data_IF_070057289279
#
_entry.id   IF_070057289279
#
_cell.length_a   1.000
_cell.length_b   1.000
_cell.length_c   1.000
_cell.angle_alpha   90.00
_cell.angle_beta   90.00
_cell.angle_gamma   90.00
#
_symmetry.space_group_name_H-M   'P 1'
#
loop_
_entity.id
_entity.type
_entity.pdbx_description
1 polymer ?
#
# COMPACT_ATOMS: atom_id res chain seq x y z
N UNK A 1 18.27 11.67 -18.84
CA UNK A 1 16.61 11.38 -17.96
C UNK A 1 16.98 12.47 -16.54
N UNK A 2 15.99 13.29 -16.25
CA UNK A 2 15.75 13.57 -15.25
C UNK A 2 14.18 13.66 -14.42
N UNK A 3 14.82 13.36 -13.06
CA UNK A 3 13.06 12.88 -12.50
C UNK A 3 13.34 14.52 -11.41
N UNK A 4 12.01 15.46 -11.63
CA UNK A 4 11.67 16.45 -11.55
C UNK A 4 10.64 16.21 -9.72
N UNK A 5 10.82 16.85 -9.14
CA UNK A 5 10.74 16.89 -7.61
C UNK A 5 9.92 18.18 -7.12
N UNK A 6 8.63 18.60 -7.58
CA UNK A 6 8.31 19.84 -7.18
C UNK A 6 7.30 19.67 -5.86
N UNK A 7 7.64 19.13 -4.92
CA UNK A 7 6.68 18.97 -3.60
C UNK A 7 6.79 20.14 -2.75
N UNK A 8 8.04 20.83 -2.62
CA UNK A 8 8.53 21.74 -2.05
C UNK A 8 9.01 23.02 -2.82
N UNK A 9 8.98 23.39 -3.88
CA UNK A 9 9.53 24.15 -4.86
C UNK A 9 8.85 25.65 -4.52
N UNK A 10 9.40 26.71 -4.85
CA UNK A 10 8.79 27.84 -4.78
C UNK A 10 8.14 28.00 -6.69
N UNK A 11 7.30 29.14 -6.42
CA UNK A 11 6.63 29.79 -7.73
C UNK A 11 7.14 30.11 -8.56
N UNK A 12 8.42 31.03 -7.97
CA UNK A 12 9.29 31.13 -9.30
C UNK A 12 10.61 30.30 -9.53
N UNK A 13 10.54 29.28 -8.95
CA UNK A 13 11.48 28.45 -9.73
C UNK A 13 10.62 27.36 -10.16
N UNK A 14 9.75 27.17 -9.96
CA UNK A 14 8.43 26.14 -10.63
C UNK A 14 8.11 26.90 -12.10
N UNK A 15 8.26 27.93 -12.23
CA UNK A 15 8.00 28.60 -13.81
C UNK A 15 9.18 29.17 -14.67
N UNK A 16 10.70 28.60 -13.49
CA UNK A 16 11.64 28.94 -14.50
C UNK A 16 11.97 27.46 -15.21
N UNK A 17 11.67 26.47 -14.33
CA UNK A 17 11.90 24.98 -13.99
C UNK A 17 11.13 24.89 -15.58
N UNK A 18 9.82 24.86 -15.42
CA UNK A 18 8.97 24.72 -16.52
C UNK A 18 8.91 25.12 -17.91
N UNK A 19 9.19 26.61 -18.06
CA UNK A 19 9.65 26.95 -19.21
C UNK A 19 11.16 26.48 -19.71
N UNK A 20 12.06 26.48 -19.04
CA UNK A 20 13.60 26.44 -19.14
C UNK A 20 13.45 24.57 -19.78
N UNK A 21 13.06 24.06 -18.66
CA UNK A 21 13.76 22.78 -18.74
C UNK A 21 12.73 21.60 -18.95
N UNK A 22 11.47 21.60 -18.65
CA UNK A 22 10.48 20.47 -19.47
C UNK A 22 9.74 20.63 -20.56
N UNK A 23 9.73 22.07 -20.85
CA UNK A 23 9.57 22.75 -22.16
C UNK A 23 10.18 22.09 -23.24
N UNK A 24 11.16 22.20 -22.82
CA UNK A 24 12.47 22.17 -24.07
C UNK A 24 12.77 20.62 -24.05
N UNK A 25 12.96 19.59 -22.88
CA UNK A 25 12.90 18.26 -22.92
C UNK A 25 12.16 17.58 -22.25
N UNK A 26 10.46 17.37 -22.96
CA UNK A 26 10.00 16.57 -22.29
C UNK A 26 10.04 14.98 -22.48
N UNK A 27 10.78 14.80 -23.69
CA UNK A 27 10.97 13.32 -23.35
C UNK A 27 12.18 12.67 -22.83
N UNK A 28 13.03 13.35 -22.10
CA UNK A 28 14.15 12.37 -21.38
C UNK A 28 13.84 12.82 -19.42
N UNK A 29 12.22 13.20 -19.82
CA UNK A 29 11.48 13.74 -18.13
C UNK A 29 11.21 11.77 -17.95
N UNK A 30 11.59 11.30 -16.88
CA UNK A 30 11.62 9.95 -16.40
C UNK A 30 10.43 10.11 -15.08
N UNK A 31 10.68 11.02 -14.47
CA UNK A 31 10.13 11.12 -13.21
C UNK A 31 9.50 12.57 -12.41
N UNK A 32 8.16 12.41 -12.36
CA UNK A 32 7.38 13.65 -11.69
C UNK A 32 7.23 13.56 -10.51
N UNK A 33 7.27 14.53 -9.69
CA UNK A 33 6.23 14.53 -8.34
C UNK A 33 6.02 15.99 -7.77
N UNK A 34 4.33 15.74 -7.86
CA UNK A 34 3.80 16.89 -7.09
C UNK A 34 3.10 17.12 -6.37
N UNK A 35 2.69 18.29 -5.51
CA UNK A 35 2.02 18.52 -4.04
C UNK A 35 1.14 19.35 -4.32
N UNK A 36 -0.41 19.21 -3.82
CA UNK A 36 -1.44 20.54 -3.42
C UNK A 36 -0.57 20.68 -1.62
N UNK A 37 0.48 20.48 -1.23
CA UNK A 37 0.71 20.48 0.25
C UNK A 37 0.46 22.49 0.56
N UNK A 38 0.66 22.53 1.85
CA UNK A 38 0.87 24.09 2.19
C UNK A 38 1.85 25.27 2.12
N UNK A 39 2.84 24.22 1.34
CA UNK A 39 4.30 25.04 0.37
C UNK A 39 3.72 25.49 -0.62
N UNK A 40 2.95 24.39 -1.52
CA UNK A 40 2.68 24.37 -2.79
C UNK A 40 1.30 24.05 -3.46
N UNK A 41 0.56 25.26 -2.78
CA UNK A 41 -0.92 24.87 -2.87
C UNK A 41 -1.36 25.09 -4.22
N UNK A 42 -2.47 24.23 -5.10
CA UNK A 42 -3.13 24.52 -6.20
C UNK A 42 -1.95 24.53 -7.58
N UNK A 43 -0.42 24.07 -6.91
CA UNK A 43 0.45 23.01 -7.86
C UNK A 43 -0.45 22.53 -9.14
N UNK A 44 -0.39 21.36 -8.58
CA UNK A 44 -1.29 20.21 -9.53
C UNK A 44 -1.93 20.59 -11.04
N UNK A 45 -2.86 21.93 -10.41
CA UNK A 45 -4.08 22.29 -10.95
C UNK A 45 -2.75 23.48 -12.13
N UNK A 46 -2.00 24.18 -11.42
CA UNK A 46 -1.13 25.21 -12.34
C UNK A 46 -0.18 24.33 -13.08
N UNK A 47 0.29 23.20 -12.27
CA UNK A 47 0.89 22.15 -13.71
C UNK A 47 0.23 21.84 -15.02
N UNK A 48 -0.88 21.47 -15.07
CA UNK A 48 -1.93 21.30 -15.88
C UNK A 48 -2.27 22.73 -17.06
N UNK A 49 -2.60 23.71 -15.85
CA UNK A 49 -2.80 25.59 -16.90
C UNK A 49 -1.66 25.56 -17.65
N UNK A 50 -0.30 25.25 -17.34
CA UNK A 50 0.98 25.87 -17.78
C UNK A 50 0.93 24.57 -19.02
N UNK A 51 -0.11 23.94 -19.50
CA UNK A 51 0.24 22.92 -20.54
C UNK A 51 0.71 21.60 -20.75
N UNK A 52 1.42 21.29 -19.42
CA UNK A 52 2.20 20.15 -19.27
C UNK A 52 1.28 19.15 -18.93
N UNK A 53 0.96 18.31 -19.91
CA UNK A 53 -0.07 16.92 -19.85
C UNK A 53 1.21 16.04 -19.49
N UNK A 54 0.81 15.30 -18.67
CA UNK A 54 1.84 13.72 -19.10
C UNK A 54 1.93 12.97 -20.05
N UNK A 55 0.46 13.09 -20.85
CA UNK A 55 0.70 12.19 -22.56
C UNK A 55 1.86 12.88 -23.14
N UNK A 56 2.69 14.31 -22.30
CA UNK A 56 4.20 14.62 -23.78
C UNK A 56 5.16 14.09 -23.17
N UNK A 57 5.40 13.38 -21.62
CA UNK A 57 6.58 12.80 -21.51
C UNK A 57 6.11 11.82 -21.72
N UNK A 58 6.65 11.29 -22.83
CA UNK A 58 6.71 9.73 -23.42
C UNK A 58 7.82 8.47 -23.07
N UNK A 59 8.68 9.11 -22.15
CA UNK A 59 9.77 8.10 -21.04
C UNK A 59 9.32 8.27 -19.77
N UNK A 60 8.03 8.98 -19.14
CA UNK A 60 7.44 9.08 -17.92
C UNK A 60 7.47 7.74 -17.82
N UNK A 61 8.13 7.20 -16.22
CA UNK A 61 8.05 6.05 -15.63
C UNK A 61 7.45 5.79 -14.15
N UNK A 62 7.53 7.09 -13.57
CA UNK A 62 6.82 7.05 -12.32
C UNK A 62 6.61 8.43 -11.86
N UNK A 63 5.19 8.66 -11.59
CA UNK A 63 4.70 9.83 -10.93
C UNK A 63 4.16 9.78 -9.52
N UNK A 64 4.51 10.69 -8.43
CA UNK A 64 4.42 10.54 -7.58
C UNK A 64 3.43 11.93 -7.69
N UNK A 65 2.29 11.68 -6.60
CA UNK A 65 1.47 13.19 -6.32
C UNK A 65 0.62 13.05 -4.82
N UNK A 66 0.99 14.16 -4.13
CA UNK A 66 0.93 14.34 -2.84
C UNK A 66 -0.61 15.53 -2.69
N UNK A 67 -1.14 14.90 -1.65
CA UNK A 67 -2.31 16.11 -1.33
C UNK A 67 -2.97 16.22 -2.09
N UNK A 68 -3.57 15.67 -2.93
CA UNK A 68 -4.60 15.79 -3.97
C UNK A 68 -5.92 15.96 -3.55
N UNK A 69 -6.54 16.91 -3.73
CA UNK A 69 -7.75 16.91 -2.90
C UNK A 69 -8.96 16.12 -4.02
N UNK A 70 -10.36 16.02 -3.68
CA UNK A 70 -11.17 14.68 -4.12
C UNK A 70 -11.64 16.11 -5.39
N UNK A 71 -11.66 15.24 -6.75
CA UNK A 71 -12.27 15.95 -7.67
C UNK A 71 -12.17 15.64 -8.83
N UNK A 72 -12.51 15.98 -9.99
CA UNK A 72 -11.97 15.89 -11.57
C UNK A 72 -10.36 15.82 -11.68
N UNK A 73 -9.47 16.64 -11.02
CA UNK A 73 -8.05 16.36 -11.35
C UNK A 73 -7.36 14.76 -10.96
N UNK A 74 -8.26 14.35 -10.38
CA UNK A 74 -7.64 12.45 -9.85
C UNK A 74 -8.07 11.52 -11.13
N UNK A 75 -9.22 12.08 -11.81
CA UNK A 75 -9.55 11.56 -12.88
C UNK A 75 -8.65 11.85 -14.02
N UNK A 76 -8.65 13.26 -14.26
CA UNK A 76 -7.80 13.77 -15.37
C UNK A 76 -6.24 13.43 -15.32
N UNK A 77 -5.66 13.00 -14.13
CA UNK A 77 -4.71 12.33 -13.98
C UNK A 77 -4.45 10.77 -14.72
N UNK A 78 -5.40 10.05 -14.12
CA UNK A 78 -5.71 8.80 -14.62
C UNK A 78 -5.66 8.91 -16.31
N UNK A 79 -6.28 9.56 -16.65
CA UNK A 79 -6.71 9.32 -17.94
C UNK A 79 -5.64 9.67 -18.88
N UNK A 80 -4.27 10.41 -18.40
CA UNK A 80 -3.33 10.92 -19.04
C UNK A 80 -2.47 10.10 -18.87
N UNK A 81 -2.03 9.02 -17.77
CA UNK A 81 -1.62 7.96 -17.47
C UNK A 81 -1.69 6.59 -17.95
N UNK A 82 -3.21 6.21 -19.04
CA UNK A 82 -3.42 5.10 -19.65
C UNK A 82 -2.71 4.96 -20.58
N UNK A 83 -2.12 5.53 -21.33
CA UNK A 83 -1.68 5.40 -22.63
C UNK A 83 -0.17 5.60 -22.35
N UNK A 84 0.72 5.48 -21.66
CA UNK A 84 1.76 5.97 -21.22
C UNK A 84 2.55 4.65 -21.40
N UNK A 85 3.37 4.66 -22.89
CA UNK A 85 4.10 3.09 -22.69
C UNK A 85 5.34 2.46 -21.38
N UNK A 86 5.81 3.60 -21.42
CA UNK A 86 6.67 3.08 -19.97
C UNK A 86 6.56 3.43 -18.24
N UNK A 87 5.32 3.48 -18.29
CA UNK A 87 4.48 4.43 -16.76
C UNK A 87 4.58 2.88 -16.02
N UNK A 88 5.66 2.97 -15.02
CA UNK A 88 5.75 1.97 -14.17
C UNK A 88 5.40 2.04 -12.67
N UNK A 89 5.60 3.24 -12.39
CA UNK A 89 5.44 3.26 -11.28
C UNK A 89 3.97 4.31 -10.40
N UNK A 90 3.53 4.41 -9.86
CA UNK A 90 2.69 5.05 -9.18
C UNK A 90 2.27 5.50 -7.34
N UNK A 91 2.89 6.40 -7.19
CA UNK A 91 2.82 6.88 -5.84
C UNK A 91 1.67 8.04 -5.04
N UNK A 92 0.59 7.60 -5.03
CA UNK A 92 -0.48 8.32 -4.56
C UNK A 92 -0.42 8.68 -2.68
N UNK A 93 -0.26 9.55 -1.90
CA UNK A 93 -0.13 10.20 -0.74
C UNK A 93 -0.77 10.92 -0.35
N UNK A 94 -1.69 10.69 0.79
CA UNK A 94 -3.19 11.94 1.06
C UNK A 94 -3.59 12.29 -0.17
N UNK A 95 -4.50 11.87 -0.56
CA UNK A 95 -5.44 11.88 -1.70
C UNK A 95 -7.09 11.67 -1.04
N UNK A 96 -7.57 12.92 -1.08
CA UNK A 96 -8.80 12.72 -0.23
C UNK A 96 -10.11 11.96 -1.57
N UNK A 97 -10.38 11.28 -1.18
CA UNK A 97 -11.45 10.60 -1.96
C UNK A 97 -12.82 10.99 -1.76
N UNK A 98 -13.62 11.44 -2.80
CA UNK A 98 -15.36 12.09 -2.08
C UNK A 98 -15.58 10.78 -1.57
N UNK A 99 -17.06 11.34 -1.01
CA UNK A 99 -17.91 10.56 -0.52
C UNK A 99 -19.07 9.70 -1.29
N UNK A 100 -19.05 9.43 -2.51
CA UNK A 100 -19.70 8.95 -3.17
C UNK A 100 -18.88 7.70 -3.55
N UNK A 101 -19.06 6.58 -2.91
CA UNK A 101 -18.28 5.24 -3.14
C UNK A 101 -18.35 4.77 -4.43
N UNK A 102 -19.15 5.06 -5.69
CA UNK A 102 -19.08 5.05 -6.66
C UNK A 102 -18.24 5.69 -7.48
N UNK A 103 -17.97 6.59 -6.96
CA UNK A 103 -16.31 7.36 -7.95
C UNK A 103 -14.85 7.37 -7.81
N UNK A 104 -15.13 6.60 -6.45
CA UNK A 104 -13.95 5.94 -5.24
C UNK A 104 -13.21 4.72 -5.96
N UNK A 105 -14.27 4.28 -6.50
CA UNK A 105 -14.43 2.34 -6.77
C UNK A 105 -14.07 3.03 -8.35
N UNK A 106 -14.56 3.81 -9.27
CA UNK A 106 -14.13 4.04 -10.79
C UNK A 106 -12.75 4.51 -10.58
N UNK A 107 -11.62 5.52 -9.60
CA UNK A 107 -10.41 5.99 -9.53
C UNK A 107 -10.07 4.92 -9.31
N UNK A 108 -10.58 3.41 -8.32
CA UNK A 108 -9.21 2.91 -7.80
C UNK A 108 -8.90 1.36 -9.02
N UNK A 109 -10.68 1.24 -9.53
CA UNK A 109 -10.36 0.64 -10.73
C UNK A 109 -9.63 0.95 -12.16
N UNK A 110 -9.61 2.31 -12.30
CA UNK A 110 -8.77 3.02 -13.10
C UNK A 110 -7.23 3.26 -13.02
N UNK A 111 -6.79 2.70 -11.66
CA UNK A 111 -5.19 2.43 -11.31
C UNK A 111 -4.96 1.52 -11.82
N UNK A 112 -5.57 0.17 -11.25
CA UNK A 112 -5.96 -1.57 -11.74
C UNK A 112 -5.57 -1.47 -13.40
N UNK A 113 -6.20 -0.72 -14.35
CA UNK A 113 -6.67 -0.47 -15.24
C UNK A 113 -5.14 -0.30 -16.21
N UNK A 114 -4.09 0.40 -15.36
CA UNK A 114 -2.85 0.73 -15.81
C UNK A 114 -2.12 -0.25 -16.25
N UNK A 115 -1.96 -0.49 -17.89
CA UNK A 115 -1.08 -1.89 -18.30
C UNK A 115 -0.04 -2.09 -17.92
N UNK A 116 0.98 -0.93 -17.44
CA UNK A 116 2.47 -1.01 -17.35
C UNK A 116 2.47 -0.99 -16.03
N UNK A 117 1.85 -0.67 -15.00
CA UNK A 117 2.14 -0.32 -13.94
C UNK A 117 2.67 -1.33 -12.67
N UNK A 118 3.64 -1.40 -12.74
CA UNK A 118 4.07 -2.83 -11.62
C UNK A 118 4.33 -1.85 -10.45
N UNK A 119 4.48 -0.52 -9.50
CA UNK A 119 4.85 -0.39 -8.47
C UNK A 119 3.62 0.94 -8.05
N UNK A 120 2.77 0.20 -6.86
CA UNK A 120 1.54 1.04 -6.61
C UNK A 120 1.53 1.03 -5.37
N UNK A 121 1.44 2.52 -4.76
CA UNK A 121 1.86 3.41 -3.32
C UNK A 121 0.42 4.08 -3.11
N UNK A 122 -0.73 3.74 -2.22
CA UNK A 122 -1.70 4.24 -2.12
C UNK A 122 -1.80 4.99 -0.49
N UNK A 123 -2.02 5.96 -0.40
CA UNK A 123 -2.29 6.43 1.20
C UNK A 123 -3.99 7.62 0.56
N UNK A 124 -4.95 6.96 1.01
CA UNK A 124 -5.96 7.64 0.78
C UNK A 124 -6.08 7.80 2.36
N UNK A 125 -7.44 9.15 2.16
CA UNK A 125 -8.09 9.72 3.53
C UNK A 125 -9.36 9.90 2.88
N UNK A 126 -10.22 8.77 3.00
CA UNK A 126 -11.58 8.42 2.85
C UNK A 126 -12.72 9.00 3.60
N UNK A 127 -13.47 9.84 2.90
CA UNK A 127 -14.53 10.80 4.06
C UNK A 127 -15.32 9.84 5.13
N UNK A 128 -16.02 10.21 5.88
CA UNK A 128 -16.60 9.38 6.87
C UNK A 128 -17.49 8.37 6.58
N UNK A 129 -18.14 8.42 5.40
CA UNK A 129 -19.12 7.21 4.54
C UNK A 129 -18.00 5.86 4.30
N UNK A 130 -16.91 5.91 3.68
CA UNK A 130 -16.23 4.80 3.69
C UNK A 130 -15.28 4.13 4.39
N UNK A 131 -15.91 3.20 4.71
CA UNK A 131 -15.61 2.19 6.10
C UNK A 131 -14.52 1.49 5.95
N UNK A 132 -14.09 1.32 4.46
CA UNK A 132 -13.96 -0.14 4.20
C UNK A 132 -12.82 0.30 2.48
N UNK A 133 -11.97 -0.61 2.56
CA UNK A 133 -10.92 -0.68 1.04
C UNK A 133 -12.05 -1.09 -0.45
N UNK A 134 -12.60 -0.27 -1.48
CA UNK A 134 -13.02 -0.18 -2.38
C UNK A 134 -12.16 -1.11 -3.82
N UNK A 135 -12.66 -2.38 -3.18
CA UNK A 135 -11.74 -3.34 -3.92
C UNK A 135 -12.20 -3.02 -5.47
N UNK A 136 -11.30 -2.93 -6.30
CA UNK A 136 -11.33 -3.04 -8.04
C UNK A 136 -12.09 -3.62 -8.56
N UNK A 137 -12.75 -3.38 -9.87
CA UNK A 137 -13.82 -4.31 -10.58
C UNK A 137 -13.11 -5.06 -11.70
N UNK A 138 -11.70 -4.36 -11.82
CA UNK A 138 -11.04 -4.63 -12.87
C UNK A 138 -9.56 -5.80 -12.57
N UNK A 139 -9.38 -6.44 -13.25
CA UNK A 139 -8.27 -7.59 -12.71
C UNK A 139 -6.78 -7.02 -13.74
N UNK A 140 -5.94 -6.48 -12.76
CA UNK A 140 -4.66 -5.77 -12.82
C UNK A 140 -3.84 -6.97 -13.40
N UNK A 141 -3.28 -6.79 -14.53
CA UNK A 141 -2.27 -7.76 -15.13
C UNK A 141 -1.15 -7.48 -14.90
N UNK A 142 -0.50 -6.15 -14.38
CA UNK A 142 0.52 -5.56 -14.24
C UNK A 142 1.15 -5.41 -13.02
N UNK A 143 0.42 -4.76 -11.89
CA UNK A 143 0.77 -4.47 -10.31
C UNK A 143 1.90 -5.74 -10.12
N UNK A 144 2.71 -5.73 -9.19
CA UNK A 144 3.59 -6.86 -8.85
C UNK A 144 3.88 -6.38 -7.29
N UNK A 145 3.70 -5.34 -6.90
CA UNK A 145 4.26 -4.01 -5.50
C UNK A 145 2.92 -3.16 -4.95
N UNK A 146 1.95 -4.02 -4.30
CA UNK A 146 1.31 -2.86 -3.73
C UNK A 146 1.67 -2.40 -2.51
N UNK A 147 1.40 -1.44 -2.19
CA UNK A 147 1.58 -0.53 -0.37
C UNK A 147 0.53 0.34 -0.29
N UNK A 148 -0.33 -0.24 0.86
CA UNK A 148 -1.77 0.62 0.88
C UNK A 148 -1.57 0.85 2.55
N UNK A 149 -1.51 2.49 2.49
CA UNK A 149 -1.23 2.61 4.16
C UNK A 149 -2.12 3.36 4.58
N UNK A 150 -2.47 3.47 5.81
CA UNK A 150 -3.52 3.93 6.64
C UNK A 150 -5.19 3.51 5.63
N UNK A 151 -4.68 2.09 5.01
CA UNK A 151 -5.99 1.34 4.65
C UNK A 151 -6.46 0.22 5.10
N UNK A 152 -7.20 0.15 5.71
CA UNK A 152 -7.88 -1.29 6.70
C UNK A 152 -8.72 -1.78 5.65
N UNK A 153 -8.33 -2.99 5.13
CA UNK A 153 -8.96 -4.08 4.72
C UNK A 153 -9.48 -5.45 5.10
N UNK A 154 -10.86 -5.73 5.21
CA UNK A 154 -11.26 -6.55 5.63
C UNK A 154 -10.70 -7.80 4.88
N UNK A 155 -10.74 -9.11 5.47
CA UNK A 155 -10.39 -10.42 5.11
C UNK A 155 -10.86 -11.02 3.67
N UNK A 156 -12.24 -10.59 3.61
CA UNK A 156 -13.10 -10.45 2.09
C UNK A 156 -12.08 -9.64 1.44
N UNK A 157 -12.19 -8.46 1.28
CA UNK A 157 -11.47 -7.59 0.57
C UNK A 157 -10.04 -7.97 0.72
N UNK A 158 -9.06 -8.23 1.00
CA UNK A 158 -7.95 -8.98 0.68
C UNK A 158 -7.78 -9.52 -0.07
N UNK A 159 -9.00 -11.20 0.13
CA UNK A 159 -9.16 -11.94 -0.53
C UNK A 159 -9.35 -11.78 -1.99
N UNK A 160 -10.69 -10.86 -2.45
CA UNK A 160 -10.89 -10.09 -3.46
C UNK A 160 -9.89 -9.44 -4.19
N UNK A 161 -8.60 -8.55 -3.39
CA UNK A 161 -7.83 -7.61 -3.66
C UNK A 161 -6.91 -8.74 -4.62
N UNK A 162 -6.56 -10.25 -4.12
CA UNK A 162 -5.30 -11.31 -4.45
C UNK A 162 -5.97 -11.34 -5.80
N UNK A 163 -7.08 -12.26 -6.13
CA UNK A 163 -8.08 -12.50 -7.34
C UNK A 163 -7.98 -11.40 -8.20
N UNK A 164 -8.02 -9.93 -8.00
CA UNK A 164 -7.85 -8.52 -8.78
C UNK A 164 -6.67 -8.26 -9.09
N UNK A 165 -5.57 -9.25 -8.40
CA UNK A 165 -4.09 -8.79 -8.73
C UNK A 165 -3.40 -9.85 -8.59
N UNK A 166 -3.49 -10.81 -9.84
CA UNK A 166 -2.83 -12.21 -9.77
C UNK A 166 -1.54 -12.34 -9.98
N UNK A 167 -1.01 -11.02 -9.86
CA UNK A 167 0.94 -10.93 -10.44
C UNK A 167 1.41 -10.04 -8.96
N UNK A 168 0.48 -9.60 -7.89
CA UNK A 168 1.00 -9.64 -6.85
C UNK A 168 2.57 -10.43 -5.93
N UNK A 169 3.42 -9.86 -5.69
CA UNK A 169 4.76 -10.33 -4.92
C UNK A 169 5.24 -9.58 -3.80
N UNK A 170 4.82 -8.37 -3.98
CA UNK A 170 4.94 -7.85 -2.54
C UNK A 170 3.46 -7.17 -1.94
N UNK A 171 3.20 -7.33 -0.96
CA UNK A 171 2.17 -6.38 -0.25
C UNK A 171 2.40 -5.70 1.00
N UNK A 172 1.74 -4.64 1.13
CA UNK A 172 2.13 -3.95 2.37
C UNK A 172 0.89 -3.63 2.57
N UNK A 173 0.01 -3.67 3.95
CA UNK A 173 -1.53 -3.28 4.16
C UNK A 173 -1.40 -3.25 6.01
N UNK A 174 -2.37 -2.86 6.29
CA UNK A 174 -3.20 -2.94 7.43
C UNK A 174 -4.64 -4.08 7.55
N UNK A 175 -4.47 -5.45 8.31
CA UNK A 175 -5.63 -5.91 8.06
C UNK A 175 -6.73 -5.95 9.34
N UNK A 176 -8.03 -5.89 8.84
CA UNK A 176 -8.68 -5.98 9.93
C UNK A 176 -9.87 -6.95 9.41
N UNK A 177 -10.30 -7.74 10.54
CA UNK A 177 -11.36 -8.85 10.01
C UNK A 177 -12.40 -8.54 10.66
N UNK A 178 -14.07 -8.80 10.42
CA UNK A 178 -15.29 -8.67 11.05
C UNK A 178 -15.73 -10.89 11.00
N UNK A 179 -16.61 -10.02 11.45
CA UNK A 179 -16.56 -12.00 11.65
C UNK A 179 -17.90 -11.99 11.74
N UNK A 180 -18.66 -13.09 11.21
CA UNK A 180 -17.86 -14.60 10.81
C UNK A 180 -17.34 -14.41 9.31
N UNK A 181 -15.95 -15.63 9.60
CA UNK A 181 -15.14 -16.04 8.23
C UNK A 181 -16.16 -17.02 7.11
N UNK A 182 -16.62 -16.65 6.72
CA UNK A 182 -17.04 -17.69 5.46
C UNK A 182 -16.95 -18.19 3.94
N UNK A 183 -16.05 -17.85 3.69
CA UNK A 183 -15.05 -18.09 2.54
C UNK A 183 -14.30 -19.47 2.52
N UNK A 184 -14.09 -20.07 1.42
CA UNK A 184 -13.06 -20.71 1.29
C UNK A 184 -11.84 -20.35 0.49
N UNK A 185 -10.62 -20.16 1.47
CA UNK A 185 -9.54 -19.84 0.81
C UNK A 185 -9.06 -20.01 -0.22
N UNK A 186 -8.74 -18.87 -1.41
CA UNK A 186 -7.93 -19.33 -2.21
C UNK A 186 -6.56 -18.93 -1.88
N UNK A 187 -5.50 -20.12 -2.85
CA UNK A 187 -4.20 -19.48 -1.91
C UNK A 187 -3.37 -18.53 -3.26
N UNK A 188 -2.47 -17.96 -2.66
CA UNK A 188 -2.37 -17.14 -3.40
C UNK A 188 -0.72 -16.95 -3.61
N UNK A 189 -0.26 -17.55 -4.51
CA UNK A 189 0.80 -18.72 -4.41
C UNK A 189 2.24 -17.78 -4.97
N UNK A 190 1.86 -16.24 -5.41
CA UNK A 190 3.07 -15.48 -6.25
C UNK A 190 3.33 -14.43 -4.89
N UNK A 191 2.48 -14.15 -3.88
CA UNK A 191 3.74 -13.49 -2.75
C UNK A 191 4.38 -13.76 -2.30
N UNK A 192 5.65 -13.14 -2.67
CA UNK A 192 7.01 -13.96 -1.90
C UNK A 192 6.94 -12.79 -0.25
N UNK A 193 6.58 -11.45 0.02
CA UNK A 193 7.15 -10.35 0.67
C UNK A 193 5.87 -9.64 1.13
N UNK A 194 5.82 -9.98 2.98
CA UNK A 194 4.17 -9.16 3.13
C UNK A 194 4.72 -8.31 4.24
N UNK A 195 4.02 -6.83 4.67
CA UNK A 195 3.97 -6.50 5.33
C UNK A 195 2.90 -6.31 6.28
N UNK A 196 2.26 -6.62 7.21
CA UNK A 196 1.33 -6.76 7.46
C UNK A 196 1.31 -5.97 8.93
N UNK A 197 0.08 -5.13 8.94
CA UNK A 197 -0.44 -4.61 10.53
C UNK A 197 -1.97 -5.54 10.84
N UNK A 198 -1.46 -5.69 12.01
CA UNK A 198 -2.92 -6.40 12.50
C UNK A 198 -3.32 -6.36 13.56
N UNK A 199 -4.77 -6.26 13.96
CA UNK A 199 -5.43 -5.24 15.12
C UNK A 199 -6.26 -6.67 15.81
N UNK A 200 -6.34 -7.41 15.43
CA UNK A 200 -7.12 -8.41 16.08
C UNK A 200 -7.09 -9.92 16.66
N UNK A 201 -7.86 -10.72 16.28
CA UNK A 201 -7.94 -12.09 17.10
C UNK A 201 -6.67 -13.33 16.17
N UNK A 202 -6.20 -14.23 17.02
CA UNK A 202 -4.94 -15.32 16.55
C UNK A 202 -5.54 -15.91 15.48
N UNK A 203 -6.30 -16.27 15.53
CA UNK A 203 -7.96 -17.45 14.44
C UNK A 203 -7.54 -16.99 12.95
N UNK A 204 -7.65 -15.59 13.21
CA UNK A 204 -7.79 -15.03 11.53
C UNK A 204 -6.42 -14.39 11.31
N UNK A 205 -5.53 -14.83 11.99
CA UNK A 205 -3.58 -14.24 11.31
C UNK A 205 -3.61 -15.75 10.69
N UNK A 206 -3.75 -16.47 11.30
CA UNK A 206 -3.93 -18.04 11.13
C UNK A 206 -4.17 -17.81 9.49
N UNK A 207 -5.55 -17.97 8.95
CA UNK A 207 -6.38 -17.81 7.98
C UNK A 207 -5.41 -17.11 7.10
N UNK A 208 -4.77 -15.76 7.32
CA UNK A 208 -4.47 -14.89 6.26
C UNK A 208 -3.28 -15.43 5.81
N UNK A 209 -2.38 -16.00 6.81
CA UNK A 209 -0.78 -16.87 6.53
C UNK A 209 -0.70 -18.45 5.72
N UNK A 210 -1.60 -18.71 6.05
CA UNK A 210 -2.23 -20.19 5.37
C UNK A 210 -2.41 -19.68 3.57
N UNK A 211 -2.52 -18.50 3.52
CA UNK A 211 -3.11 -18.32 2.39
C UNK A 211 -1.81 -18.06 1.14
N UNK A 212 -0.75 -17.58 2.43
CA UNK A 212 0.56 -16.97 1.70
C UNK A 212 1.66 -18.38 1.64
N UNK A 213 1.33 -19.47 1.39
CA UNK A 213 2.50 -20.39 1.03
C UNK A 213 4.30 -19.96 1.07
N UNK A 214 4.01 -18.99 -0.77
CA UNK A 214 5.55 -18.65 -0.80
C UNK A 214 6.00 -17.83 -0.32
N UNK A 215 5.41 -17.13 1.08
CA UNK A 215 5.88 -16.28 1.66
C UNK A 215 7.57 -16.76 1.97
N UNK A 216 8.31 -15.84 1.83
CA UNK A 216 10.22 -15.79 2.15
C UNK A 216 10.49 -14.52 3.01
N UNK A 217 9.53 -13.09 3.19
CA UNK A 217 9.93 -12.52 3.87
C UNK A 217 8.36 -11.69 4.76
N UNK A 218 8.44 -11.56 5.79
CA UNK A 218 7.15 -11.10 6.82
C UNK A 218 7.78 -10.43 7.59
N UNK A 219 7.04 -9.07 7.44
CA UNK A 219 7.19 -8.42 8.35
C UNK A 219 5.74 -7.87 8.77
N UNK A 220 5.80 -8.46 10.21
CA UNK A 220 4.26 -8.31 11.15
C UNK A 220 4.15 -7.36 12.13
N UNK A 221 3.49 -6.51 12.14
CA UNK A 221 2.87 -5.74 13.65
C UNK A 221 1.75 -5.92 14.19
N UNK A 222 1.63 -6.91 15.15
CA UNK A 222 0.58 -7.08 15.67
C UNK A 222 0.50 -5.72 16.79
N UNK A 223 -0.95 -5.53 16.66
CA UNK A 223 -1.21 -4.40 17.63
C UNK A 223 -2.14 -4.87 18.83
N UNK A 224 -2.47 -4.79 19.93
CA UNK A 224 -3.06 -5.16 21.30
C UNK A 224 -3.76 -6.47 21.07
N UNK A 225 -2.46 -7.63 21.08
CA UNK A 225 -3.43 -8.63 20.96
C UNK A 225 -1.93 -9.78 21.82
N UNK A 226 -2.84 -10.58 22.52
CA UNK A 226 -2.25 -11.20 23.54
C UNK A 226 -1.79 -13.08 22.52
N UNK A 227 -0.33 -12.82 21.79
CA UNK A 227 0.19 -14.06 21.44
C UNK A 227 1.47 -13.89 22.03
N UNK A 228 1.96 -15.13 22.20
CA UNK A 228 2.81 -15.69 23.04
C UNK A 228 4.05 -16.22 21.42
N UNK A 229 5.49 -16.28 21.74
CA UNK A 229 6.01 -16.60 21.16
C UNK A 229 6.15 -18.57 20.77
N UNK A 230 5.34 -19.10 21.37
CA UNK A 230 5.50 -20.69 20.93
C UNK A 230 3.99 -20.40 20.30
N UNK A 231 2.95 -19.53 20.12
CA UNK A 231 2.17 -19.73 19.12
C UNK A 231 2.27 -19.06 17.89
N UNK A 232 3.72 -18.34 17.74
CA UNK A 232 3.87 -17.36 16.62
C UNK A 232 4.69 -18.56 15.82
N UNK A 233 5.43 -19.11 16.57
CA UNK A 233 6.42 -19.91 16.55
C UNK A 233 5.44 -21.16 15.17
N UNK A 234 4.79 -21.81 16.04
CA UNK A 234 3.92 -23.03 15.70
C UNK A 234 3.22 -22.35 14.20
N UNK A 235 2.47 -21.27 14.06
CA UNK A 235 1.97 -20.47 13.15
C UNK A 235 2.95 -20.20 12.01
N UNK A 236 3.99 -19.78 12.15
CA UNK A 236 4.83 -20.32 11.24
C UNK A 236 5.92 -21.09 10.30
N UNK A 237 6.01 -22.46 11.69
CA UNK A 237 6.48 -23.42 10.83
C UNK A 237 5.56 -24.08 10.22
N UNK A 238 3.71 -24.00 10.86
CA UNK A 238 2.86 -25.30 9.95
C UNK A 238 2.80 -24.59 8.49
N UNK A 239 2.09 -23.26 8.85
CA UNK A 239 1.99 -21.99 7.36
C UNK A 239 2.54 -21.45 6.46
N UNK A 240 4.38 -20.82 7.14
CA UNK A 240 4.77 -20.23 5.93
C UNK A 240 6.15 -21.56 5.81
N UNK A 241 5.88 -22.36 5.30
CA UNK A 241 7.50 -23.17 5.45
C UNK A 241 8.62 -23.15 4.53
N UNK A 242 8.39 -21.26 3.15
CA UNK A 242 9.32 -20.84 3.00
C UNK A 242 9.93 -19.90 3.42
N UNK A 243 9.63 -19.25 4.27
CA UNK A 243 10.11 -17.85 5.83
C UNK A 243 11.62 -18.20 5.82
N UNK A 244 12.03 -17.12 5.39
CA UNK A 244 13.57 -16.93 5.20
C UNK A 244 13.49 -16.02 6.38
N UNK A 245 13.17 -14.67 6.19
CA UNK A 245 13.20 -13.52 6.87
C UNK A 245 11.87 -12.78 8.22
N UNK A 246 11.96 -12.87 9.09
CA UNK A 246 10.99 -12.48 10.02
C UNK A 246 11.24 -11.17 10.65
N UNK A 247 10.49 -10.13 10.47
CA UNK A 247 10.30 -8.72 11.77
C UNK A 247 8.96 -9.01 12.24
N UNK A 248 9.42 -9.30 13.49
CA UNK A 248 8.02 -9.08 14.14
C UNK A 248 8.33 -7.88 15.20
N UNK A 249 6.89 -7.18 15.33
CA UNK A 249 6.83 -6.50 16.25
C UNK A 249 5.37 -6.40 17.06
N UNK A 250 5.25 -7.09 18.57
CA UNK A 250 3.85 -7.39 18.69
C UNK A 250 3.52 -6.01 19.88
N UNK A 251 2.47 -5.48 20.45
CA UNK A 251 1.85 -4.56 21.14
C UNK A 251 0.88 -5.17 21.80
N UNK A 252 0.97 -5.28 23.36
CA UNK A 252 0.07 -5.85 24.12
C UNK A 252 -0.24 -4.77 25.02
N UNK A 253 -1.91 -4.43 25.18
CA UNK A 253 -2.27 -3.72 26.48
C UNK A 253 -2.64 -4.15 27.30
N UNK A 254 -2.86 -4.24 28.68
CA UNK A 254 -2.44 -4.69 29.95
C UNK A 254 -3.78 -4.00 30.76
N UNK A 255 -4.45 -5.00 31.31
CA UNK A 255 -5.57 -4.81 31.67
C UNK A 255 -5.29 -3.75 33.43
N UNK A 256 -5.72 -2.72 34.05
CA UNK A 256 -5.45 -2.41 35.13
C UNK A 256 -5.25 -3.11 36.47
N UNK A 257 -5.18 -4.52 36.24
CA UNK A 257 -5.46 -5.56 37.44
C UNK A 257 -4.36 -6.23 37.49
N UNK A 258 -3.58 -6.48 36.00
CA UNK A 258 -2.80 -7.60 35.78
C UNK A 258 -1.32 -7.24 36.43
N UNK A 259 -0.57 -8.73 37.01
CA UNK A 259 0.47 -8.07 37.56
C UNK A 259 1.75 -8.37 36.09
N UNK A 260 1.50 -6.75 35.73
CA UNK A 260 2.30 -6.80 34.51
C UNK A 260 3.20 -7.31 34.07
N UNK A 261 4.64 -7.04 35.33
CA UNK A 261 6.50 -7.48 35.31
C UNK A 261 5.77 -9.06 35.28
N UNK A 262 5.13 -10.16 35.76
CA UNK A 262 5.18 -10.97 35.66
C UNK A 262 4.51 -11.86 34.18
N UNK A 263 3.52 -10.96 33.46
CA UNK A 263 3.28 -11.35 32.27
C UNK A 263 3.76 -10.89 31.46
N UNK A 264 4.69 -9.75 31.67
CA UNK A 264 6.15 -9.55 30.50
C UNK A 264 6.88 -10.38 30.76
N UNK A 265 7.25 -11.18 31.48
CA UNK A 265 8.76 -11.80 31.92
C UNK A 265 8.13 -13.34 31.26
N UNK A 266 6.63 -13.72 31.64
CA UNK A 266 5.59 -14.94 31.11
C UNK A 266 5.91 -15.01 29.43
N UNK A 267 5.28 -13.81 28.75
CA UNK A 267 5.83 -13.63 27.20
C UNK A 267 7.03 -13.52 26.89
N UNK A 268 7.77 -12.31 27.40
CA UNK A 268 9.64 -12.50 27.01
C UNK A 268 9.76 -14.49 26.94
N UNK A 269 10.08 -14.55 27.64
CA UNK A 269 10.09 -16.65 28.23
C UNK A 269 9.88 -17.26 27.03
N UNK A 270 8.52 -16.73 26.20
CA UNK A 270 7.93 -17.64 25.28
C UNK A 270 9.01 -17.88 23.92
N UNK A 271 9.64 -16.38 24.12
CA UNK A 271 10.84 -16.26 23.05
C UNK A 271 12.28 -16.27 23.26
N UNK A 272 12.07 -17.36 24.22
CA UNK A 272 13.51 -17.93 24.44
C UNK A 272 13.73 -19.31 23.95
N UNK A 273 13.12 -19.96 22.76
CA UNK A 273 13.26 -21.36 22.15
C UNK A 273 13.97 -21.44 21.28
N UNK A 274 14.68 -22.25 20.89
CA UNK A 274 15.78 -22.60 19.65
C UNK A 274 15.38 -21.97 18.36
N UNK A 275 14.30 -22.18 18.22
CA UNK A 275 13.43 -21.37 16.89
C UNK A 275 13.62 -19.77 16.87
N UNK A 276 13.73 -19.02 17.86
CA UNK A 276 13.96 -17.94 17.84
C UNK A 276 15.67 -17.10 18.02
N UNK A 277 16.15 -17.96 18.75
CA UNK A 277 17.44 -18.45 19.07
C UNK A 277 18.07 -18.05 18.25
N UNK A 278 17.98 -19.51 17.49
CA UNK A 278 19.39 -20.07 16.58
C UNK A 278 18.89 -20.42 14.73
N UNK A 279 17.37 -20.12 15.27
CA UNK A 279 17.03 -20.38 13.36
C UNK A 279 16.68 -19.15 12.73
N UNK A 280 16.58 -17.95 13.77
CA UNK A 280 15.65 -16.81 13.21
C UNK A 280 16.46 -15.27 13.85
N UNK A 281 17.60 -15.32 14.09
CA UNK A 281 18.54 -14.80 14.41
C UNK A 281 18.85 -13.43 13.48
#
# INVERSE_FOLDING_TARGET
>A
MHGFDFRSISLSDFDAIGRTYISATPDQITAICLSNSEHTPMQIDYFFEQGFKFSKFIHLQSLSIYYLPAGLLAHLIMDELQNLPKFSRLVYKSVYLSNSSFDVHYFISSIWNLTNLKYCCLKFEFGRSIMCFPVPSIVSSSIQYLTLENIEISSNEFIQLCEQTPNLQYLSTTLTFEYPFYRQLSIVPKITKAYIIYAWRSDQLITVLEMLPALSYLKLNIKDFAIDGYQVEKLIRENLPQLKDLYLRMGHTFDNGDNKEQEIDRILNTFGSPFWIDEHH
#
